data_IF_197267914524
#
_entry.id   IF_197267914524
#
_cell.length_a   1.000
_cell.length_b   1.000
_cell.length_c   1.000
_cell.angle_alpha   90.00
_cell.angle_beta   90.00
_cell.angle_gamma   90.00
#
_symmetry.space_group_name_H-M   'P 1'
#
loop_
_entity.id
_entity.type
_entity.pdbx_description
1 polymer ?
#
# COMPACT_ATOMS: atom_id res chain seq x y z
N UNK A 1 3.64 9.29 15.82
CA UNK A 1 2.36 8.74 15.73
C UNK A 1 2.39 8.77 13.76
N UNK A 2 1.79 7.67 13.22
CA UNK A 2 1.65 7.38 11.72
C UNK A 2 0.75 7.35 11.58
N UNK A 3 0.39 7.87 10.30
CA UNK A 3 -1.25 7.58 9.27
C UNK A 3 -0.68 6.33 7.68
N UNK A 4 -1.39 5.56 7.99
CA UNK A 4 -1.45 4.51 6.58
C UNK A 4 -2.39 5.23 5.72
N UNK A 5 -2.35 5.44 4.92
CA UNK A 5 -3.75 5.81 3.64
C UNK A 5 -3.29 4.92 3.01
N UNK A 6 -4.07 4.10 2.24
CA UNK A 6 -4.46 3.60 1.35
C UNK A 6 -5.58 3.34 0.18
N UNK A 7 -5.56 3.63 -0.89
CA UNK A 7 -6.44 3.52 -1.55
C UNK A 7 -6.79 1.84 -2.68
N UNK A 8 -7.90 1.74 -3.12
CA UNK A 8 -8.07 0.62 -3.66
C UNK A 8 -8.02 1.48 -5.18
N UNK A 9 -7.52 0.43 -6.26
CA UNK A 9 -7.17 1.11 -7.46
C UNK A 9 -8.25 0.23 -8.52
N UNK A 10 -9.64 0.55 -8.23
CA UNK A 10 -10.87 -0.03 -8.85
C UNK A 10 -11.52 1.35 -8.86
N UNK A 11 -12.56 1.08 -9.99
CA UNK A 11 -13.64 2.21 -9.98
C UNK A 11 -14.47 2.99 -8.69
N UNK A 12 -14.34 1.88 -8.12
CA UNK A 12 -15.05 2.13 -6.67
C UNK A 12 -14.15 3.29 -5.61
N UNK A 13 -12.63 3.02 -6.21
CA UNK A 13 -11.86 4.16 -5.33
C UNK A 13 -11.64 4.33 -4.20
N UNK A 14 -11.93 3.30 -3.37
CA UNK A 14 -12.26 3.05 -1.96
C UNK A 14 -10.68 3.69 -1.23
N UNK A 15 -11.11 4.86 -0.56
CA UNK A 15 -10.07 5.32 0.30
C UNK A 15 -10.18 4.84 1.83
N UNK A 16 -8.98 4.68 2.63
CA UNK A 16 -9.34 4.58 4.00
C UNK A 16 -7.87 4.80 4.66
N UNK A 17 -7.88 5.76 5.45
CA UNK A 17 -7.17 6.34 6.12
C UNK A 17 -7.11 5.45 7.87
N UNK A 18 -6.02 4.89 8.28
CA UNK A 18 -5.84 4.21 9.58
C UNK A 18 -4.75 4.46 11.03
N UNK A 19 -4.57 5.35 11.93
CA UNK A 19 -3.63 5.78 12.18
C UNK A 19 -2.76 4.49 12.89
N UNK A 20 -1.69 4.43 12.80
CA UNK A 20 -0.61 3.37 13.33
C UNK A 20 0.31 3.91 14.34
N UNK A 21 0.49 2.86 15.42
CA UNK A 21 1.96 3.87 16.73
C UNK A 21 2.50 3.79 15.79
N UNK A 22 3.21 2.90 15.05
CA UNK A 22 4.38 2.86 14.01
C UNK A 22 4.48 1.67 12.84
N UNK A 23 5.80 1.49 12.32
CA UNK A 23 5.56 0.39 10.65
C UNK A 23 5.60 -0.75 10.74
N UNK A 24 5.72 -1.07 11.81
CA UNK A 24 6.29 -2.40 11.98
C UNK A 24 5.40 -3.12 11.40
N UNK A 25 5.77 -4.49 11.01
CA UNK A 25 5.08 -5.75 9.96
C UNK A 25 3.92 -5.70 10.93
N UNK A 26 3.90 -5.88 11.99
CA UNK A 26 2.47 -6.22 12.74
C UNK A 26 1.72 -4.97 12.96
N UNK A 27 2.20 -4.01 13.27
CA UNK A 27 1.20 -2.90 13.12
C UNK A 27 0.30 -2.51 11.51
N UNK A 28 1.53 -3.14 10.61
CA UNK A 28 1.00 -2.72 9.37
C UNK A 28 -0.07 -3.90 8.84
N UNK A 29 -0.01 -5.06 8.87
CA UNK A 29 -1.07 -6.39 8.88
C UNK A 29 -1.75 -6.05 9.82
N UNK A 30 -2.11 -5.74 10.77
CA UNK A 30 -3.18 -6.03 11.53
C UNK A 30 -4.51 -4.73 10.90
N UNK A 31 -3.75 -3.62 9.89
CA UNK A 31 -4.37 -2.64 9.93
C UNK A 31 -5.19 -3.38 8.56
N UNK A 32 -4.10 -3.84 7.78
CA UNK A 32 -4.66 -3.98 6.58
C UNK A 32 -5.65 -5.39 6.09
N UNK A 33 -4.76 -6.43 7.11
CA UNK A 33 -5.94 -6.99 7.81
C UNK A 33 -7.55 -7.11 7.75
N UNK A 34 -8.13 -8.10 6.25
CA UNK A 34 -9.70 -8.14 6.38
C UNK A 34 -10.35 -7.05 5.60
N UNK A 35 -9.55 -5.98 5.10
CA UNK A 35 -9.53 -4.64 4.11
C UNK A 35 -9.02 -5.05 2.77
N UNK A 36 -8.00 -5.59 2.68
CA UNK A 36 -7.42 -6.05 1.28
C UNK A 36 -8.14 -7.15 1.31
N UNK A 37 -8.22 -7.76 -0.06
CA UNK A 37 -8.92 -8.92 -0.20
C UNK A 37 -7.67 -9.89 -0.69
N UNK A 38 -7.59 -10.91 -0.32
CA UNK A 38 -6.30 -12.31 -0.60
C UNK A 38 -6.16 -12.14 -2.33
N UNK A 39 -4.98 -12.62 -2.60
CA UNK A 39 -4.31 -12.51 -3.69
C UNK A 39 -4.06 -10.85 -4.75
N UNK A 40 -5.12 -9.61 -4.05
CA UNK A 40 -4.53 -8.52 -4.36
C UNK A 40 -3.35 -8.13 -4.77
N UNK A 41 -2.92 -7.00 -5.55
CA UNK A 41 -1.73 -6.28 -5.52
C UNK A 41 -1.13 -5.20 -4.89
N UNK A 42 -0.66 -5.42 -4.00
CA UNK A 42 -0.27 -4.39 -3.29
C UNK A 42 1.16 -3.22 -4.25
N UNK A 43 0.79 -2.28 -3.97
CA UNK A 43 1.86 -1.14 -4.88
C UNK A 43 2.36 -0.35 -3.74
N UNK A 44 3.65 -0.09 -3.38
CA UNK A 44 4.39 0.21 -2.00
C UNK A 44 5.73 1.11 -2.87
N UNK A 45 6.39 2.28 -2.15
CA UNK A 45 7.44 3.09 -2.03
C UNK A 45 8.93 2.48 -1.51
N UNK A 46 8.13 1.25 -0.99
CA UNK A 46 9.98 0.25 -1.11
C UNK A 46 10.10 0.11 0.35
N UNK A 47 9.10 0.90 1.03
CA UNK A 47 9.58 0.46 2.72
C UNK A 47 9.72 -0.88 3.56
N UNK A 48 11.05 -1.03 4.18
CA UNK A 48 11.34 -2.46 4.47
C UNK A 48 10.11 -3.10 5.05
N UNK A 49 9.34 -2.94 5.32
CA UNK A 49 8.01 -3.88 6.01
C UNK A 49 7.36 -4.28 5.13
N UNK A 50 6.95 -3.81 4.05
CA UNK A 50 5.83 -4.27 3.22
C UNK A 50 5.95 -5.38 2.36
N UNK A 51 7.13 -6.00 2.06
CA UNK A 51 7.45 -7.62 2.04
C UNK A 51 6.85 -8.51 2.78
N UNK A 52 7.15 -8.59 3.90
CA UNK A 52 6.66 -9.41 4.69
C UNK A 52 5.13 -8.75 5.11
N UNK A 53 4.45 -8.03 5.41
CA UNK A 53 3.28 -7.83 5.43
C UNK A 53 2.67 -8.04 4.01
N UNK A 54 2.93 -7.82 2.75
CA UNK A 54 2.43 -8.75 1.65
C UNK A 54 2.22 -10.29 1.93
N UNK A 55 3.16 -11.09 2.28
CA UNK A 55 3.69 -12.52 2.71
C UNK A 55 2.20 -12.59 4.22
N UNK A 56 2.31 -11.74 4.60
CA UNK A 56 1.37 -12.26 6.14
C UNK A 56 -0.04 -12.11 5.24
N UNK A 57 -0.12 -11.22 4.60
CA UNK A 57 -1.26 -10.74 3.45
C UNK A 57 -1.99 -11.64 2.57
N UNK A 58 -0.69 -12.21 2.16
CA UNK A 58 -1.04 -13.29 0.77
C UNK A 58 -1.28 -12.21 -0.38
N UNK A 59 -0.60 -11.04 -0.24
CA UNK A 59 -0.47 -10.04 -1.53
C UNK A 59 0.48 -10.26 -2.53
N UNK A 60 0.21 -9.90 -3.98
CA UNK A 60 1.39 -9.41 -4.70
C UNK A 60 1.82 -8.46 -4.30
N UNK A 61 3.25 -8.45 -3.82
CA UNK A 61 3.80 -6.85 -3.96
C UNK A 61 5.04 -6.15 -5.04
N UNK A 62 4.20 -5.21 -5.36
CA UNK A 62 5.15 -4.40 -6.28
C UNK A 62 5.99 -3.05 -5.66
N UNK A 63 6.75 -3.14 -5.75
CA UNK A 63 7.85 -1.64 -5.49
C UNK A 63 7.96 -0.65 -6.41
N UNK A 64 7.67 0.17 -5.87
CA UNK A 64 7.23 1.79 -7.33
C UNK A 64 8.30 2.49 -6.82
N UNK A 65 9.23 2.41 -7.90
CA UNK A 65 10.47 3.27 -8.14
C UNK A 65 9.99 4.45 -8.42
N UNK A 66 10.16 5.35 -7.30
CA UNK A 66 9.93 6.90 -7.50
C UNK A 66 11.50 7.61 -8.09
N UNK A 67 12.21 6.95 -8.71
CA UNK A 67 13.16 7.84 -9.54
C UNK A 67 12.69 7.07 -11.41
N UNK A 68 11.81 6.63 -11.04
CA UNK A 68 11.42 6.30 -13.10
C UNK A 68 9.92 6.43 -12.66
N UNK A 69 9.28 6.05 -12.17
CA UNK A 69 7.97 5.96 -12.38
C UNK A 69 6.55 6.61 -11.55
N UNK A 70 7.48 8.27 -11.36
CA UNK A 70 6.47 9.68 -10.79
C UNK A 70 5.13 9.57 -11.95
N UNK A 71 5.37 8.76 -13.26
CA UNK A 71 4.17 9.32 -14.33
C UNK A 71 3.94 7.81 -14.97
N UNK A 72 2.75 7.62 -14.56
CA UNK A 72 1.94 6.25 -15.97
C UNK A 72 2.01 7.01 -17.10
N UNK A 73 1.67 6.19 -17.90
CA UNK A 73 1.84 7.01 -19.71
C UNK A 73 0.61 7.77 -19.66
N UNK A 74 -0.14 8.08 -18.93
CA UNK A 74 -1.26 9.21 -18.73
C UNK A 74 -0.64 10.23 -18.36
N UNK A 75 0.45 10.59 -17.51
CA UNK A 75 0.90 11.73 -16.51
C UNK A 75 0.46 11.95 -15.44
N UNK A 76 -0.17 10.80 -14.13
CA UNK A 76 -0.75 10.81 -13.27
C UNK A 76 0.11 9.80 -12.29
N UNK A 77 0.64 10.52 -10.95
CA UNK A 77 1.49 10.25 -10.19
C UNK A 77 0.97 9.36 -8.93
N UNK A 78 1.73 7.87 -9.42
CA UNK A 78 1.34 6.50 -8.82
C UNK A 78 1.15 6.30 -7.34
N UNK A 79 1.67 7.03 -6.35
CA UNK A 79 1.05 7.41 -5.21
C UNK A 79 0.16 8.42 -4.96
N UNK A 80 -1.04 8.07 -4.71
CA UNK A 80 -2.83 8.55 -4.44
C UNK A 80 -2.67 8.78 -3.61
N UNK A 81 -1.44 8.90 -2.61
CA UNK A 81 -1.23 9.84 -1.17
C UNK A 81 -0.16 10.22 -1.17
N UNK A 82 0.27 11.75 -0.79
CA UNK A 82 1.28 12.27 -0.78
C UNK A 82 0.95 12.79 0.60
#
# INVERSE_FOLDING_TARGET
MWILGAIENTDERIFFPSRIPNRTVAALTNVLEGRIRVNSILFTDGYPSYPAVAENLSLQHHIVNHSEDFVNEDGIHSNNIE
#
